data_IF_617391131282
#
_entry.id   IF_617391131282
#
_cell.length_a   1.000
_cell.length_b   1.000
_cell.length_c   1.000
_cell.angle_alpha   90.00
_cell.angle_beta   90.00
_cell.angle_gamma   90.00
#
_symmetry.space_group_name_H-M   'P 1'
#
loop_
_entity.id
_entity.type
_entity.pdbx_description
1 polymer ?
#
# COMPACT_ATOMS: atom_id res chain seq x y z
N UNK A 1 -1.35 -15.70 35.40
CA UNK A 1 -1.47 -14.84 34.13
C UNK A 1 -0.08 -13.93 34.48
N UNK A 2 0.09 -12.99 35.60
CA UNK A 2 0.90 -12.38 35.02
C UNK A 2 2.61 -12.82 35.60
N UNK A 3 3.16 -13.80 36.16
CA UNK A 3 3.88 -14.34 36.20
C UNK A 3 4.39 -15.11 34.71
N UNK A 4 3.75 -15.61 34.41
CA UNK A 4 4.05 -16.35 32.66
C UNK A 4 4.34 -15.47 32.03
N UNK A 5 3.47 -14.32 31.89
CA UNK A 5 3.14 -12.85 30.79
C UNK A 5 5.04 -12.81 30.84
N UNK A 6 5.23 -12.73 32.13
CA UNK A 6 6.24 -11.31 32.46
C UNK A 6 7.79 -12.48 31.83
N UNK A 7 7.82 -13.39 32.51
CA UNK A 7 8.77 -14.57 31.37
C UNK A 7 8.67 -14.69 30.29
N UNK A 8 7.34 -14.49 29.36
CA UNK A 8 7.45 -14.24 28.00
C UNK A 8 8.51 -13.25 27.81
N UNK A 9 7.76 -11.86 28.32
CA UNK A 9 8.68 -10.91 28.04
C UNK A 9 10.37 -10.51 28.71
N UNK A 10 10.48 -11.79 29.01
CA UNK A 10 12.13 -12.15 29.53
C UNK A 10 12.43 -10.79 30.42
N UNK A 11 11.00 -10.80 31.21
CA UNK A 11 11.33 -9.76 32.57
C UNK A 11 12.45 -9.65 33.48
N UNK A 12 13.18 -8.49 34.11
CA UNK A 12 14.25 -9.18 34.95
C UNK A 12 14.09 -7.98 35.99
N UNK A 13 12.89 -7.23 36.20
CA UNK A 13 12.88 -6.57 37.48
C UNK A 13 12.13 -7.27 38.49
N UNK A 14 12.03 -6.65 39.55
CA UNK A 14 11.42 -7.47 40.52
C UNK A 14 9.95 -8.15 40.79
N UNK A 15 9.88 -9.24 41.28
CA UNK A 15 8.66 -10.04 41.10
C UNK A 15 7.71 -9.81 42.82
N UNK A 16 6.28 -9.39 42.76
CA UNK A 16 5.79 -8.99 41.84
C UNK A 16 6.25 -7.36 41.41
N UNK A 17 6.40 -6.99 40.12
CA UNK A 17 6.90 -5.52 39.99
C UNK A 17 5.80 -4.64 40.56
N UNK A 18 6.57 -3.39 40.98
CA UNK A 18 5.54 -2.55 41.67
C UNK A 18 4.98 -1.30 40.63
N UNK A 19 3.64 -1.09 41.09
CA UNK A 19 3.21 -0.62 39.69
C UNK A 19 3.78 1.07 39.66
N UNK A 20 4.65 1.27 39.25
CA UNK A 20 5.05 2.56 39.15
C UNK A 20 5.27 2.74 37.70
N UNK A 21 5.47 4.66 37.10
CA UNK A 21 5.78 4.49 35.79
C UNK A 21 6.77 4.01 34.87
N UNK A 22 7.99 3.64 35.52
CA UNK A 22 8.40 2.86 35.29
C UNK A 22 8.52 1.21 34.87
N UNK A 23 7.96 0.54 35.42
CA UNK A 23 7.29 -0.85 35.46
C UNK A 23 6.25 -0.64 33.73
N UNK A 24 5.47 0.55 34.22
CA UNK A 24 4.83 0.73 33.26
C UNK A 24 5.51 0.97 31.91
N UNK A 25 6.59 1.67 32.04
CA UNK A 25 7.05 1.54 30.61
C UNK A 25 7.83 0.57 29.55
N UNK A 26 8.42 -0.32 30.70
CA UNK A 26 9.59 -1.32 30.46
C UNK A 26 8.46 -2.40 30.01
N UNK A 27 7.01 -2.75 30.51
CA UNK A 27 5.99 -3.20 29.86
C UNK A 27 6.08 -3.18 28.66
N UNK A 28 5.42 -2.17 28.10
CA UNK A 28 4.73 -1.45 27.11
C UNK A 28 5.78 -1.91 26.09
N UNK A 29 6.87 -1.24 26.24
CA UNK A 29 8.14 -1.36 25.58
C UNK A 29 8.86 -2.95 25.27
N UNK A 30 8.69 -3.63 26.32
CA UNK A 30 8.46 -5.13 25.74
C UNK A 30 7.43 -5.73 25.34
N UNK A 31 6.43 -5.28 25.28
CA UNK A 31 5.30 -6.33 25.21
C UNK A 31 5.23 -5.85 23.34
N UNK A 32 5.37 -4.55 23.30
CA UNK A 32 5.49 -4.09 21.44
C UNK A 32 6.17 -4.84 20.73
N UNK A 33 7.88 -5.27 21.44
CA UNK A 33 8.71 -6.12 20.69
C UNK A 33 8.51 -7.51 20.62
N UNK A 34 8.17 -7.99 22.15
CA UNK A 34 8.21 -9.65 22.36
C UNK A 34 6.63 -10.05 21.04
N UNK A 35 5.77 -9.38 21.20
CA UNK A 35 4.45 -9.69 20.23
C UNK A 35 4.07 -9.28 18.76
N UNK A 36 3.44 -9.67 18.71
CA UNK A 36 3.23 -9.45 17.08
C UNK A 36 1.77 -8.99 16.71
N UNK A 37 1.29 -7.87 16.64
CA UNK A 37 0.31 -7.88 16.42
C UNK A 37 -0.43 -8.73 14.64
N UNK A 38 -0.99 -8.94 14.62
CA UNK A 38 -1.50 -9.58 13.15
C UNK A 38 -2.73 -10.67 13.28
N UNK A 39 -3.59 -11.06 12.31
CA UNK A 39 -4.65 -11.91 12.28
C UNK A 39 -4.07 -12.88 11.20
N UNK A 40 -3.20 -13.72 11.23
CA UNK A 40 -2.57 -14.85 10.84
C UNK A 40 -3.69 -16.00 11.22
N UNK A 41 -3.95 -16.00 12.53
CA UNK A 41 -4.78 -16.90 13.40
C UNK A 41 -5.84 -16.87 12.79
N UNK A 42 -6.58 -16.10 12.25
CA UNK A 42 -8.06 -15.89 11.21
C UNK A 42 -8.26 -16.80 9.58
N UNK A 43 -6.85 -17.17 9.51
CA UNK A 43 -6.79 -17.67 8.11
C UNK A 43 -6.66 -19.43 8.53
N UNK A 44 -5.97 -19.44 10.01
CA UNK A 44 -5.46 -20.65 10.02
C UNK A 44 -6.50 -21.43 11.27
N UNK A 45 -7.65 -20.96 11.28
CA UNK A 45 -8.45 -21.49 11.97
C UNK A 45 -8.34 -21.27 13.53
N UNK A 46 -7.60 -20.51 14.13
CA UNK A 46 -6.84 -19.95 15.63
C UNK A 46 -7.98 -19.55 16.35
N UNK A 47 -8.33 -19.82 17.07
CA UNK A 47 -9.34 -19.00 18.44
C UNK A 47 -9.11 -17.70 18.07
N UNK A 48 -10.32 -16.85 18.14
CA UNK A 48 -9.68 -15.40 17.92
C UNK A 48 -10.80 -14.70 19.48
N UNK A 49 -11.36 -15.56 20.24
CA UNK A 49 -11.91 -15.15 21.64
C UNK A 49 -10.84 -14.06 22.51
N UNK A 50 -11.15 -13.91 23.34
CA UNK A 50 -9.95 -12.73 24.43
C UNK A 50 -10.39 -13.47 25.74
N UNK A 51 -11.05 -14.40 26.03
CA UNK A 51 -10.85 -15.07 27.02
C UNK A 51 -9.55 -15.86 27.52
N UNK A 52 -9.24 -16.02 29.25
CA UNK A 52 -7.92 -15.99 30.07
C UNK A 52 -7.37 -17.34 29.03
N UNK A 53 -7.88 -18.51 28.85
CA UNK A 53 -7.77 -19.62 28.17
C UNK A 53 -7.18 -19.55 27.00
N UNK A 54 -7.75 -18.71 25.92
CA UNK A 54 -7.67 -18.50 24.42
C UNK A 54 -5.89 -17.29 24.67
N UNK A 55 -5.90 -15.88 25.71
CA UNK A 55 -5.09 -15.56 26.01
C UNK A 55 -3.68 -15.93 26.57
N UNK A 56 -3.70 -17.12 26.74
CA UNK A 56 -2.71 -17.60 27.80
C UNK A 56 -2.14 -18.70 26.86
N UNK A 57 -2.52 -19.55 25.75
CA UNK A 57 -2.35 -19.84 25.14
C UNK A 57 -0.94 -19.60 24.26
N UNK A 58 -1.49 -18.35 23.24
CA UNK A 58 -0.91 -17.28 23.15
C UNK A 58 0.86 -17.49 23.73
N UNK A 59 0.71 -17.16 24.81
CA UNK A 59 1.85 -16.45 26.02
C UNK A 59 2.66 -17.70 26.59
N UNK A 60 1.88 -18.93 26.08
CA UNK A 60 2.87 -20.28 26.39
C UNK A 60 2.86 -21.10 25.10
N UNK A 61 2.08 -20.96 24.03
CA UNK A 61 3.04 -21.40 22.57
C UNK A 61 4.60 -21.04 22.06
N UNK A 62 5.21 -19.90 22.67
CA UNK A 62 6.41 -19.83 22.04
C UNK A 62 6.27 -18.81 21.03
N UNK A 63 5.44 -18.63 20.10
CA UNK A 63 5.04 -17.86 19.07
C UNK A 63 4.43 -16.50 19.54
N UNK A 64 4.89 -15.61 18.41
CA UNK A 64 4.81 -14.06 19.13
C UNK A 64 3.50 -13.78 18.48
N UNK A 65 3.15 -14.52 17.80
CA UNK A 65 1.42 -13.99 17.53
C UNK A 65 0.11 -13.76 18.42
N UNK A 66 -0.34 -12.83 19.05
CA UNK A 66 -1.57 -12.45 19.61
C UNK A 66 -2.46 -12.28 19.66
N UNK A 67 -2.37 -11.67 18.16
CA UNK A 67 -3.62 -11.63 17.46
C UNK A 67 -4.16 -10.24 17.30
N UNK A 68 -5.17 -9.62 17.01
CA UNK A 68 -5.72 -8.33 17.00
C UNK A 68 -5.88 -7.71 18.03
N UNK A 69 -6.13 -6.07 18.12
CA UNK A 69 -6.12 -5.14 18.86
C UNK A 69 -7.05 -5.70 20.21
N UNK A 70 -8.29 -6.51 20.13
CA UNK A 70 -8.61 -6.43 21.76
C UNK A 70 -8.00 -7.72 22.34
N UNK A 71 -7.50 -8.81 21.96
CA UNK A 71 -6.57 -10.32 22.61
C UNK A 71 -5.49 -9.03 22.93
N UNK A 72 -4.84 -8.17 22.65
CA UNK A 72 -3.54 -7.39 23.21
C UNK A 72 -3.79 -6.87 24.22
N UNK A 73 -4.75 -5.92 24.26
CA UNK A 73 -5.12 -5.05 25.35
C UNK A 73 -5.84 -5.90 26.20
N UNK A 74 -7.06 -6.98 26.10
CA UNK A 74 -7.35 -7.94 27.00
C UNK A 74 -6.15 -8.71 27.68
N UNK A 75 -5.37 -9.03 27.18
CA UNK A 75 -4.19 -9.68 27.83
C UNK A 75 -3.41 -8.27 28.86
N UNK A 76 -3.17 -7.15 28.14
CA UNK A 76 -2.00 -6.04 28.75
C UNK A 76 -2.90 -5.91 30.04
N UNK A 77 -4.62 -5.83 29.78
CA UNK A 77 -5.46 -5.03 30.84
C UNK A 77 -5.13 -6.21 32.19
N UNK A 78 -5.33 -7.65 31.78
CA UNK A 78 -5.59 -8.21 33.04
C UNK A 78 -4.27 -8.31 33.99
N UNK A 79 -3.18 -8.28 33.21
CA UNK A 79 -1.99 -7.91 33.76
C UNK A 79 -1.33 -6.85 34.36
N UNK A 80 -1.99 -5.77 33.81
CA UNK A 80 -2.05 -4.10 34.82
C UNK A 80 -2.21 -4.55 35.99
N UNK A 81 -3.71 -4.72 36.22
CA UNK A 81 -4.09 -5.33 36.76
C UNK A 81 -3.88 -6.12 38.17
N UNK A 82 -3.29 -7.44 37.50
CA UNK A 82 -2.66 -7.79 39.00
C UNK A 82 -1.70 -7.59 39.20
N UNK A 83 -0.42 -6.78 38.25
CA UNK A 83 0.46 -5.85 38.95
C UNK A 83 -0.10 -4.52 39.65
N UNK A 84 -1.36 -4.25 39.99
CA UNK A 84 -2.06 -3.40 41.14
C UNK A 84 -2.31 -1.59 40.11
N UNK A 85 -2.25 -1.76 39.13
CA UNK A 85 -2.17 -0.20 38.12
C UNK A 85 -3.95 -0.21 37.94
N UNK A 86 -4.38 0.54 38.54
CA UNK A 86 -5.83 1.03 37.58
C UNK A 86 -5.97 1.53 36.45
N UNK A 87 -6.80 0.06 35.75
CA UNK A 87 -6.60 -0.34 34.78
C UNK A 87 -7.79 -0.05 33.74
N UNK A 88 -8.15 0.93 33.25
CA UNK A 88 -9.45 0.51 32.41
C UNK A 88 -9.31 0.88 31.00
N UNK A 89 -10.54 -0.04 30.59
CA UNK A 89 -10.22 -0.34 28.98
C UNK A 89 -11.34 0.82 28.30
N UNK A 90 -10.75 1.54 26.92
CA UNK A 90 -11.46 2.67 26.40
C UNK A 90 -11.37 1.98 24.69
N UNK A 91 -12.77 2.76 24.10
CA UNK A 91 -13.48 2.03 22.93
C UNK A 91 -13.20 3.17 21.85
N UNK A 92 -13.00 2.47 21.34
CA UNK A 92 -12.15 3.73 19.94
C UNK A 92 -12.91 3.86 18.74
N UNK A 93 -13.10 4.35 18.13
CA UNK A 93 -13.46 4.62 16.61
C UNK A 93 -12.36 4.86 15.85
N UNK A 94 -11.71 4.20 14.69
CA UNK A 94 -10.51 4.44 14.08
C UNK A 94 -10.44 5.45 12.87
N UNK A 95 -9.59 6.35 12.46
CA UNK A 95 -9.40 7.16 12.14
C UNK A 95 -8.59 6.85 10.91
N UNK A 96 -7.69 6.35 11.34
CA UNK A 96 -6.34 6.14 10.33
C UNK A 96 -6.80 5.06 9.58
N UNK A 97 -5.99 5.32 7.84
CA UNK A 97 -6.47 4.20 6.33
C UNK A 97 -5.07 4.32 6.14
N UNK A 98 -4.33 4.59 6.74
CA UNK A 98 -2.67 4.22 6.44
C UNK A 98 -2.11 4.95 5.49
N UNK A 99 -2.88 6.33 5.59
CA UNK A 99 -2.53 7.57 4.19
C UNK A 99 -2.18 8.41 4.93
N UNK A 100 -1.99 9.41 4.65
CA UNK A 100 -1.07 10.73 4.68
C UNK A 100 -2.12 12.12 4.64
N UNK A 101 -3.27 11.27 3.29
CA UNK A 101 -4.13 12.13 3.03
C UNK A 101 -5.39 11.53 3.00
N UNK A 102 -6.40 11.90 4.20
CA UNK A 102 -7.59 11.10 4.24
C UNK A 102 -8.44 12.54 4.87
N UNK A 103 -8.82 13.08 4.05
CA UNK A 103 -10.33 14.18 4.60
C UNK A 103 -11.69 14.02 4.24
N UNK A 104 -11.84 12.40 4.61
CA UNK A 104 -13.32 12.16 4.55
C UNK A 104 -13.31 11.46 5.77
N UNK A 105 -14.13 12.14 6.80
CA UNK A 105 -14.12 11.61 8.08
C UNK A 105 -15.47 10.63 7.84
N UNK A 106 -15.52 9.41 7.87
CA UNK A 106 -16.41 8.17 8.01
C UNK A 106 -16.36 7.61 9.11
N UNK A 107 -17.92 8.15 9.76
CA UNK A 107 -17.43 7.40 11.25
C UNK A 107 -17.62 5.63 11.60
N UNK A 108 -16.23 5.29 11.36
CA UNK A 108 -16.23 4.12 12.01
C UNK A 108 -16.76 3.10 12.98
N UNK A 109 -17.02 2.28 13.33
CA UNK A 109 -17.53 1.73 14.62
C UNK A 109 -16.73 1.28 15.67
N UNK A 110 -16.86 1.34 16.98
CA UNK A 110 -15.67 1.11 18.25
C UNK A 110 -15.24 -0.43 17.89
N UNK A 111 -14.01 -0.25 17.56
CA UNK A 111 -12.79 -1.13 16.77
C UNK A 111 -11.89 -1.34 16.95
N UNK A 112 -11.91 -0.49 17.69
CA UNK A 112 -10.11 -0.60 18.49
C UNK A 112 -10.58 -0.27 20.15
N UNK A 113 -9.45 -0.66 20.54
CA UNK A 113 -9.17 -0.64 22.28
C UNK A 113 -7.68 0.40 22.62
N UNK A 114 -8.01 0.85 23.76
CA UNK A 114 -6.31 1.76 24.17
C UNK A 114 -7.43 1.23 25.68
N UNK A 115 -6.49 1.65 26.54
CA UNK A 115 -5.91 1.23 27.96
C UNK A 115 -5.49 2.88 28.89
N UNK A 116 -6.77 3.28 30.32
CA UNK A 116 -6.38 4.20 30.45
C UNK A 116 -6.09 3.64 31.45
N UNK A 117 -4.28 4.13 32.72
CA UNK A 117 -3.82 3.65 33.39
C UNK A 117 -3.97 5.39 34.59
N UNK A 118 -4.27 4.98 35.73
CA UNK A 118 -4.26 5.86 36.28
C UNK A 118 -3.62 6.01 37.71
N UNK A 119 -2.30 6.81 37.76
CA UNK A 119 -1.30 6.73 38.95
C UNK A 119 -1.01 8.16 39.21
N UNK A 120 -0.35 8.15 40.81
CA UNK A 120 0.18 9.45 40.99
C UNK A 120 -0.45 11.07 40.53
N UNK A 121 -2.30 10.54 40.78
CA UNK A 121 -3.14 11.85 39.97
C UNK A 121 -3.66 12.17 38.47
N UNK A 122 -2.18 11.02 37.52
CA UNK A 122 -2.63 11.57 36.39
C UNK A 122 -2.68 9.88 35.65
N UNK A 123 -3.65 10.45 34.29
CA UNK A 123 -3.68 9.26 33.60
C UNK A 123 -2.64 9.35 32.54
N UNK A 124 -2.79 7.80 31.83
CA UNK A 124 -1.43 7.44 31.45
C UNK A 124 -2.29 6.62 29.57
N UNK A 125 -2.45 6.92 29.09
CA UNK A 125 -2.85 5.76 27.73
C UNK A 125 -1.71 4.64 27.16
N UNK A 126 -1.74 3.77 27.49
CA UNK A 126 -1.33 2.87 26.82
C UNK A 126 -1.98 2.13 25.66
N UNK A 127 -1.23 1.43 24.78
CA UNK A 127 -1.81 1.40 23.00
C UNK A 127 -0.71 0.68 22.61
N UNK A 128 -0.64 -0.77 22.69
CA UNK A 128 0.04 -1.39 22.95
C UNK A 128 0.02 -2.26 20.93
N UNK A 129 -1.15 -2.00 20.56
CA UNK A 129 -1.32 -2.99 19.57
C UNK A 129 -2.59 -2.18 18.47
N UNK A 130 -2.62 -1.07 18.25
CA UNK A 130 -2.73 -0.11 17.10
C UNK A 130 -2.19 -0.74 15.70
N UNK A 131 -2.12 -1.85 15.41
CA UNK A 131 -1.63 -2.36 13.78
C UNK A 131 0.17 -1.94 14.01
N UNK A 132 -0.26 -0.79 12.47
CA UNK A 132 1.20 -0.31 12.09
C UNK A 132 1.55 0.86 12.60
N UNK A 133 0.79 1.52 13.90
CA UNK A 133 1.30 2.89 14.36
C UNK A 133 0.80 2.58 15.80
N UNK A 134 1.25 1.37 16.57
CA UNK A 134 0.69 0.87 17.91
C UNK A 134 1.78 1.73 18.71
N UNK A 135 1.77 2.41 20.01
CA UNK A 135 2.99 3.62 20.35
C UNK A 135 3.50 2.45 21.74
N UNK A 136 5.09 3.02 20.97
CA UNK A 136 6.05 2.32 22.27
C UNK A 136 6.39 2.42 23.65
N UNK A 137 6.12 3.26 24.24
CA UNK A 137 5.82 4.05 25.25
C UNK A 137 4.33 4.36 26.03
N UNK A 138 3.90 4.53 27.67
CA UNK A 138 2.86 4.71 27.83
C UNK A 138 2.65 6.20 27.45
N UNK A 139 1.35 7.07 27.15
CA UNK A 139 1.43 8.53 26.61
C UNK A 139 0.48 9.22 27.84
N UNK A 140 1.58 10.43 28.19
CA UNK A 140 0.58 11.04 29.05
C UNK A 140 -0.69 12.12 28.88
N UNK A 141 -1.64 11.09 29.27
CA UNK A 141 -3.37 11.81 28.70
C UNK A 141 -3.87 12.60 29.56
N UNK A 142 -3.24 13.89 29.56
CA UNK A 142 -3.53 15.43 30.10
C UNK A 142 -4.09 16.03 29.38
N UNK A 143 -4.82 16.77 29.43
CA UNK A 143 -4.97 18.22 28.50
C UNK A 143 -3.51 18.94 28.24
N UNK A 144 -2.98 19.17 28.97
CA UNK A 144 -1.63 19.89 28.83
C UNK A 144 -0.71 19.08 27.67
N UNK A 145 -0.60 17.66 27.47
CA UNK A 145 -0.52 17.47 26.77
C UNK A 145 -0.74 17.38 25.39
N UNK A 146 -1.57 18.41 24.80
CA UNK A 146 -2.32 18.49 23.94
C UNK A 146 -0.59 19.53 23.30
N UNK A 147 -0.39 20.71 24.16
CA UNK A 147 0.57 21.83 23.74
C UNK A 147 1.97 21.05 23.85
N UNK A 148 2.45 19.69 24.13
CA UNK A 148 3.55 19.45 24.49
C UNK A 148 3.69 18.09 23.90
N UNK A 149 3.96 17.53 22.59
CA UNK A 149 4.11 16.51 21.97
C UNK A 149 4.96 15.67 22.71
N UNK A 150 4.99 14.79 22.70
CA UNK A 150 5.26 13.11 23.28
C UNK A 150 6.43 12.49 22.21
N UNK A 151 7.63 12.41 22.12
CA UNK A 151 8.38 12.10 21.43
C UNK A 151 8.17 10.50 21.95
N UNK A 152 7.86 9.27 20.78
CA UNK A 152 8.58 7.99 21.22
C UNK A 152 9.42 7.14 20.44
N UNK A 153 9.61 6.22 20.23
CA UNK A 153 11.18 5.21 19.51
C UNK A 153 11.16 5.95 18.22
N UNK A 154 9.60 5.43 17.78
CA UNK A 154 9.05 6.36 15.91
C UNK A 154 8.22 7.26 15.95
N UNK A 155 7.39 7.68 16.20
CA UNK A 155 6.54 9.12 15.92
C UNK A 155 6.45 9.87 17.24
N UNK A 156 6.47 11.29 16.67
CA UNK A 156 5.41 12.04 17.88
C UNK A 156 4.47 11.87 17.85
N UNK A 157 3.68 11.84 19.05
CA UNK A 157 2.08 11.51 19.33
C UNK A 157 1.70 12.99 20.07
N UNK A 158 0.31 12.81 20.11
CA UNK A 158 -0.42 14.03 20.79
C UNK A 158 -1.83 13.60 20.76
N UNK A 159 -2.66 14.55 22.04
CA UNK A 159 -4.18 14.66 22.15
C UNK A 159 -4.86 15.72 21.38
N UNK A 160 -5.73 15.16 21.04
CA UNK A 160 -6.68 16.81 20.46
C UNK A 160 -8.37 16.30 21.64
N UNK A 161 -8.20 17.09 22.64
CA UNK A 161 -8.96 17.01 23.59
C UNK A 161 -10.72 17.48 22.91
N UNK A 162 -11.91 16.95 23.09
CA UNK A 162 -12.81 17.41 22.39
C UNK A 162 -14.19 16.78 24.09
N UNK A 163 -15.25 17.32 23.34
CA UNK A 163 -16.27 17.54 24.38
C UNK A 163 -16.54 16.05 24.19
N UNK A 164 -16.41 15.44 25.60
CA UNK A 164 -16.78 14.08 26.00
C UNK A 164 -15.90 12.76 25.66
N UNK A 165 -14.60 13.37 25.23
CA UNK A 165 -13.60 12.22 24.32
C UNK A 165 -12.25 13.05 23.76
N UNK A 166 -11.49 12.45 23.35
CA UNK A 166 -9.97 13.15 22.84
C UNK A 166 -9.35 12.18 21.42
N UNK A 167 -8.73 12.55 20.77
CA UNK A 167 -8.27 12.31 19.13
C UNK A 167 -7.03 12.49 19.59
N UNK A 168 -6.52 10.76 19.18
CA UNK A 168 -4.84 10.15 19.28
C UNK A 168 -4.70 10.73 18.06
N UNK A 169 -3.45 11.36 17.82
CA UNK A 169 -2.67 11.59 16.65
C UNK A 169 -1.13 10.91 16.83
N UNK A 170 -0.99 10.84 15.49
CA UNK A 170 0.86 11.02 15.58
C UNK A 170 1.23 11.40 14.47
N UNK A 171 2.95 12.06 14.35
CA UNK A 171 3.61 12.73 13.30
C UNK A 171 5.15 12.42 13.12
N UNK A 172 5.51 12.45 11.72
CA UNK A 172 6.69 12.09 11.86
C UNK A 172 7.43 12.62 11.13
N UNK A 173 7.46 13.96 11.50
CA UNK A 173 8.09 15.10 11.49
C UNK A 173 7.94 16.28 12.52
N UNK A 174 6.67 15.78 13.39
CA UNK A 174 6.67 16.92 14.53
C UNK A 174 5.71 17.94 14.09
N UNK A 175 5.65 18.47 12.47
CA UNK A 175 5.10 19.56 12.11
C UNK A 175 3.35 18.88 11.37
N UNK A 176 3.23 18.16 10.28
CA UNK A 176 2.09 16.99 9.87
C UNK A 176 1.58 16.38 10.75
N UNK A 177 0.20 16.29 11.37
CA UNK A 177 -0.22 15.34 12.50
C UNK A 177 -1.49 14.84 11.44
N UNK A 178 -1.85 13.47 11.72
CA UNK A 178 -2.81 12.39 11.09
C UNK A 178 -3.75 11.64 12.61
N UNK A 179 -4.55 12.00 12.12
CA UNK A 179 -5.61 11.36 13.21
C UNK A 179 -5.44 9.77 13.14
N UNK A 180 -5.14 9.18 14.05
CA UNK A 180 -5.11 7.62 14.82
C UNK A 180 -6.63 6.90 14.97
N UNK A 181 -7.01 8.16 15.74
CA UNK A 181 -8.41 7.20 16.25
C UNK A 181 -8.89 7.98 17.51
N UNK A 182 -10.22 8.37 17.44
CA UNK A 182 -11.44 9.44 18.97
C UNK A 182 -11.74 8.07 19.59
N UNK A 183 -11.37 8.05 20.72
CA UNK A 183 -12.06 7.62 22.32
C UNK A 183 -13.16 8.48 22.23
N UNK A 184 -14.68 7.50 22.54
CA UNK A 184 -16.02 8.88 23.33
C UNK A 184 -15.97 8.02 24.64
N UNK A 185 -16.63 9.48 25.82
CA UNK A 185 -15.95 9.54 26.91
C UNK A 185 -16.81 8.34 27.97
N UNK A 186 -16.97 6.80 27.05
CA UNK A 186 -17.50 5.84 27.93
C UNK A 186 -16.76 4.91 28.54
N UNK A 187 -15.99 4.02 29.73
CA UNK A 187 -15.22 3.64 30.36
C UNK A 187 -15.75 2.00 29.67
N UNK A 188 -14.65 0.90 28.89
CA UNK A 188 -15.58 0.41 28.30
C UNK A 188 -15.80 -1.05 29.71
N UNK A 189 -16.52 -2.03 29.57
CA UNK A 189 -17.02 -3.10 30.31
C UNK A 189 -16.32 -4.28 29.70
N UNK A 190 -15.84 -5.38 30.26
CA UNK A 190 -15.39 -6.81 29.52
C UNK A 190 -16.67 -7.14 28.59
N UNK A 191 -17.86 -6.94 28.38
CA UNK A 191 -18.50 -7.48 27.30
C UNK A 191 -18.59 -6.85 26.10
N UNK A 192 -18.45 -5.34 26.20
CA UNK A 192 -18.09 -4.32 25.39
C UNK A 192 -17.07 -4.59 24.30
N UNK A 193 -15.32 -5.52 24.88
CA UNK A 193 -14.15 -6.14 24.46
C UNK A 193 -15.06 -7.08 23.78
N UNK A 194 -15.65 -7.79 24.15
CA UNK A 194 -16.11 -9.07 23.22
C UNK A 194 -16.81 -8.61 21.97
N UNK A 195 -17.72 -7.89 22.31
CA UNK A 195 -18.49 -7.41 21.22
C UNK A 195 -17.47 -6.73 20.32
N UNK A 196 -16.56 -5.86 20.26
CA UNK A 196 -15.83 -5.41 19.65
C UNK A 196 -14.48 -6.45 18.72
N UNK A 197 -14.09 -7.47 19.59
CA UNK A 197 -13.43 -8.53 19.23
C UNK A 197 -14.03 -9.71 18.23
N UNK A 198 -15.42 -9.69 18.52
CA UNK A 198 -16.32 -10.79 17.96
C UNK A 198 -16.41 -9.68 15.85
N UNK A 199 -16.76 -8.76 16.19
CA UNK A 199 -17.03 -7.93 15.15
C UNK A 199 -15.86 -7.74 13.99
N UNK A 200 -14.46 -7.48 15.23
CA UNK A 200 -13.76 -7.26 13.92
C UNK A 200 -13.05 -8.18 12.95
N UNK A 201 -13.23 -9.53 13.78
CA UNK A 201 -12.86 -10.82 13.77
C UNK A 201 -13.83 -11.48 12.58
N UNK A 202 -15.22 -11.56 12.69
CA UNK A 202 -15.59 -12.24 11.81
C UNK A 202 -16.51 -11.25 10.95
N UNK A 203 -17.49 -9.71 11.36
CA UNK A 203 -17.45 -8.83 9.96
C UNK A 203 -16.95 -9.49 8.59
N UNK A 204 -17.84 -9.59 7.76
CA UNK A 204 -17.45 -10.34 5.96
C UNK A 204 -17.02 -9.25 5.41
N UNK A 205 -17.51 -7.74 5.66
CA UNK A 205 -16.65 -6.26 5.01
C UNK A 205 -15.65 -5.92 6.07
N UNK A 206 -15.48 -6.99 6.91
CA UNK A 206 -14.10 -6.00 7.78
C UNK A 206 -12.97 -5.91 6.93
N UNK A 207 -11.99 -4.75 7.63
CA UNK A 207 -10.64 -5.06 7.04
C UNK A 207 -9.71 -6.40 7.21
N UNK A 208 -9.84 -6.75 8.61
CA UNK A 208 -9.00 -8.08 9.11
C UNK A 208 -10.26 -9.32 8.57
N UNK A 209 -10.74 -9.23 7.80
CA UNK A 209 -11.32 -10.41 7.54
C UNK A 209 -11.01 -10.79 6.19
N UNK A 210 -10.88 -9.62 5.62
CA UNK A 210 -10.55 -9.73 4.15
C UNK A 210 -9.20 -9.44 3.95
N UNK A 211 -8.38 -9.24 4.55
CA UNK A 211 -6.93 -9.15 4.26
C UNK A 211 -5.87 -9.20 5.55
N UNK A 212 -4.63 -9.89 5.05
CA UNK A 212 -3.55 -10.35 6.74
C UNK A 212 -2.91 -9.35 6.36
N UNK A 213 -2.88 -9.07 7.89
CA UNK A 213 -2.64 -7.57 8.31
C UNK A 213 -1.31 -7.93 9.90
N UNK A 214 -0.42 -7.87 9.56
CA UNK A 214 0.68 -8.41 10.55
C UNK A 214 1.70 -7.22 10.49
N UNK A 215 2.24 -6.82 12.08
CA UNK A 215 3.04 -5.15 12.46
C UNK A 215 3.72 -5.98 13.37
N UNK A 216 5.19 -5.56 13.54
CA UNK A 216 5.71 -5.68 14.93
C UNK A 216 7.11 -4.60 15.02
N UNK A 217 7.67 -4.24 16.38
CA UNK A 217 8.38 -3.04 16.11
C UNK A 217 9.92 -3.92 16.38
N UNK A 218 11.18 -3.23 15.86
CA UNK A 218 12.21 -4.27 15.32
C UNK A 218 13.31 -3.26 15.99
N UNK A 219 13.62 -3.51 17.21
CA UNK A 219 14.89 -2.67 17.37
C UNK A 219 14.17 -1.29 18.26
N UNK A 220 14.80 -0.30 17.72
CA UNK A 220 14.54 1.12 17.78
C UNK A 220 15.09 2.05 16.92
N UNK A 221 14.61 1.20 15.42
CA UNK A 221 14.80 1.99 14.26
C UNK A 221 13.96 2.11 13.26
N UNK A 222 12.97 1.21 13.59
CA UNK A 222 11.61 0.88 12.56
C UNK A 222 10.75 -0.13 13.02
N UNK A 223 9.68 -0.31 12.18
CA UNK A 223 8.55 -1.12 12.55
C UNK A 223 8.26 -1.95 11.07
N UNK A 224 8.52 -3.02 10.81
CA UNK A 224 7.74 -3.84 9.54
C UNK A 224 6.42 -4.49 9.81
N UNK A 225 5.80 -4.50 8.48
CA UNK A 225 4.31 -4.73 8.31
C UNK A 225 4.32 -5.67 7.49
N UNK A 226 2.98 -6.45 6.92
CA UNK A 226 2.65 -7.12 5.81
C UNK A 226 1.24 -6.69 5.75
N UNK A 227 0.87 -6.30 4.73
CA UNK A 227 -0.20 -6.20 4.38
C UNK A 227 -0.87 -7.05 3.14
N UNK A 228 -1.42 -7.79 3.25
CA UNK A 228 -1.36 -9.18 1.80
C UNK A 228 0.29 -9.59 1.29
N UNK A 229 0.39 -9.18 0.43
CA UNK A 229 2.05 -9.25 0.02
C UNK A 229 2.79 -7.73 0.12
N UNK A 230 2.29 -7.34 0.67
CA UNK A 230 3.01 -5.77 0.56
C UNK A 230 4.29 -5.71 1.94
N UNK A 231 4.97 -5.81 1.87
CA UNK A 231 5.97 -5.96 3.43
C UNK A 231 6.49 -4.36 3.21
N UNK A 232 6.57 -3.56 4.12
CA UNK A 232 6.64 -2.13 4.21
C UNK A 232 7.91 -2.48 5.68
N UNK A 233 8.61 -1.46 5.37
CA UNK A 233 9.36 -0.92 6.52
C UNK A 233 9.69 0.64 6.48
N UNK A 234 9.47 1.15 7.82
CA UNK A 234 8.72 2.08 8.46
C UNK A 234 10.02 2.48 9.55
N UNK A 235 10.49 3.32 8.94
CA UNK A 235 11.50 4.28 9.76
C UNK A 235 11.11 5.45 10.77
N UNK A 236 12.17 5.59 11.93
CA UNK A 236 11.36 6.36 12.71
C UNK A 236 11.43 8.18 12.33
N UNK A 237 11.79 8.51 11.18
CA UNK A 237 12.12 9.19 10.20
C UNK A 237 11.10 9.18 9.54
N UNK A 238 10.49 8.54 9.55
CA UNK A 238 8.75 8.48 8.42
C UNK A 238 9.55 7.89 7.41
N UNK A 239 10.59 7.72 6.42
CA UNK A 239 10.69 6.89 5.36
C UNK A 239 10.21 5.81 5.33
N UNK A 240 9.52 4.70 4.13
CA UNK A 240 9.40 4.03 4.16
C UNK A 240 10.01 3.13 2.50
N UNK A 241 10.27 2.22 3.16
CA UNK A 241 11.12 0.99 2.29
C UNK A 241 9.91 -0.31 2.13
N UNK A 242 9.31 -0.35 0.65
CA UNK A 242 8.29 -1.08 0.34
C UNK A 242 8.74 -2.39 -0.71
N UNK A 243 8.25 -3.56 -0.64
CA UNK A 243 8.42 -4.48 -1.63
C UNK A 243 7.40 -4.93 -1.55
N UNK A 244 6.85 -5.84 -2.73
CA UNK A 244 6.10 -6.82 -2.86
C UNK A 244 6.82 -8.19 -2.74
N UNK A 245 6.06 -9.39 -2.34
CA UNK A 245 6.15 -10.88 -1.95
C UNK A 245 5.65 -11.41 -3.31
N UNK A 246 6.49 -12.49 -3.77
CA UNK A 246 6.72 -13.27 -5.08
C UNK A 246 5.92 -14.37 -4.60
N UNK A 247 5.69 -14.70 -3.58
CA UNK A 247 4.97 -16.32 -3.32
C UNK A 247 4.18 -16.38 -1.75
N UNK A 248 4.00 -17.29 -1.63
CA UNK A 248 2.91 -17.47 -0.82
C UNK A 248 4.68 -18.02 0.54
N UNK A 249 5.28 -19.25 -0.01
CA UNK A 249 6.57 -19.19 0.70
C UNK A 249 7.32 -18.07 0.86
N UNK A 250 7.23 -17.27 0.49
CA UNK A 250 8.05 -16.04 0.75
C UNK A 250 7.49 -15.44 2.07
N UNK A 251 6.18 -15.13 1.63
CA UNK A 251 5.22 -14.57 2.87
C UNK A 251 5.32 -15.45 4.22
N UNK A 252 5.10 -16.51 3.93
CA UNK A 252 5.13 -17.93 5.22
C UNK A 252 6.34 -17.89 5.57
N UNK A 253 7.84 -17.52 5.19
CA UNK A 253 9.12 -17.25 5.63
C UNK A 253 9.26 -16.27 6.38
N UNK A 254 9.07 -15.47 5.67
CA UNK A 254 9.10 -14.04 6.45
C UNK A 254 8.18 -13.95 7.85
N UNK A 255 6.86 -14.49 7.58
CA UNK A 255 5.87 -14.66 9.17
C UNK A 255 6.71 -15.03 10.30
N UNK A 256 7.42 -16.44 9.45
CA UNK A 256 7.75 -17.25 10.10
C UNK A 256 9.05 -16.91 11.29
N UNK A 257 10.18 -15.87 10.22
CA UNK A 257 11.52 -15.31 10.56
C UNK A 257 11.52 -14.53 11.11
N UNK A 258 11.05 -13.27 10.97
CA UNK A 258 10.85 -11.95 11.62
C UNK A 258 9.13 -11.48 12.64
N UNK A 259 8.34 -12.52 12.05
CA UNK A 259 7.09 -12.06 13.20
C UNK A 259 7.03 -12.94 14.22
N UNK A 260 7.66 -14.07 14.23
CA UNK A 260 7.30 -15.12 14.77
C UNK A 260 6.67 -16.07 15.42
N UNK A 261 5.96 -16.24 13.99
CA UNK A 261 4.91 -17.20 13.86
C UNK A 261 5.43 -18.65 13.44
N UNK A 262 5.05 -19.66 13.81
CA UNK A 262 5.20 -21.20 13.64
C UNK A 262 4.28 -21.89 12.42
N UNK A 263 4.11 -21.18 11.27
CA UNK A 263 3.73 -22.24 10.13
C UNK A 263 4.48 -23.01 9.59
N UNK A 264 3.76 -24.03 9.06
CA UNK A 264 4.06 -25.33 7.83
C UNK A 264 4.67 -24.47 6.73
N UNK A 265 5.82 -24.69 6.30
CA UNK A 265 6.26 -23.97 5.36
C UNK A 265 5.60 -23.90 4.03
N UNK A 266 5.13 -24.81 3.98
CA UNK A 266 3.92 -25.11 2.82
C UNK A 266 2.75 -24.46 2.92
N UNK A 267 2.29 -23.82 4.22
CA UNK A 267 1.11 -23.29 4.45
C UNK A 267 0.38 -22.07 3.49
N UNK A 268 -0.89 -21.99 3.16
CA UNK A 268 -1.42 -21.24 2.32
C UNK A 268 -2.24 -20.28 2.88
N UNK A 269 -1.92 -19.11 3.18
CA UNK A 269 -2.48 -18.10 3.48
C UNK A 269 -3.09 -17.42 2.22
N UNK A 270 -4.46 -17.07 2.54
CA UNK A 270 -5.76 -16.68 1.69
C UNK A 270 -5.89 -15.34 2.11
N UNK A 271 -4.63 -15.09 1.21
CA UNK A 271 -4.89 -13.23 0.63
C UNK A 271 -5.81 -12.59 -0.67
N UNK A 272 -6.02 -11.76 -0.46
CA UNK A 272 -6.68 -11.07 -1.84
C UNK A 272 -5.44 -12.13 -3.24
N UNK A 273 -5.54 -12.09 -4.55
CA UNK A 273 -5.11 -12.09 -5.52
C UNK A 273 -4.63 -10.36 -5.78
N UNK A 274 -3.63 -10.19 -6.40
CA UNK A 274 -2.93 -8.42 -6.59
C UNK A 274 -3.79 -8.90 -8.33
N UNK A 275 -4.36 -7.22 -8.28
CA UNK A 275 -5.32 -7.40 -9.53
C UNK A 275 -3.83 -6.60 -10.56
N UNK A 276 -4.59 -7.22 -11.47
CA UNK A 276 -3.60 -7.82 -12.79
C UNK A 276 -4.30 -6.32 -13.96
N UNK A 277 -3.54 -5.55 -14.53
CA UNK A 277 -4.12 -4.34 -15.44
C UNK A 277 -3.00 -5.07 -16.28
N UNK A 278 -3.94 -4.98 -17.60
CA UNK A 278 -3.16 -6.02 -18.41
C UNK A 278 -3.11 -4.70 -20.14
N UNK A 279 -1.56 -3.85 -20.38
CA UNK A 279 -1.19 -3.26 -20.80
C UNK A 279 -0.79 -3.86 -22.44
N UNK A 280 -1.40 -3.84 -23.50
CA UNK A 280 -0.20 -4.13 -24.66
C UNK A 280 -0.34 -2.87 -25.67
N UNK A 281 1.32 -3.19 -26.01
CA UNK A 281 2.13 -2.10 -27.03
C UNK A 281 1.81 -2.49 -28.65
N UNK A 282 0.84 -1.56 -28.69
CA UNK A 282 1.45 -1.69 -30.71
C UNK A 282 2.09 -0.79 -31.28
N UNK A 283 2.12 -0.93 -32.72
CA UNK A 283 3.13 0.43 -33.42
C UNK A 283 3.88 -0.45 -34.77
N UNK A 284 4.36 0.59 -35.78
CA UNK A 284 4.91 -0.25 -36.38
C UNK A 284 6.68 -1.09 -36.24
N UNK A 285 7.44 -1.81 -37.10
CA UNK A 285 8.47 -2.59 -36.64
C UNK A 285 9.77 -1.32 -36.28
N UNK A 286 10.33 -1.55 -35.72
CA UNK A 286 11.34 -0.93 -35.06
C UNK A 286 11.19 0.43 -34.40
N UNK A 287 10.13 0.73 -34.13
CA UNK A 287 9.86 2.02 -33.10
C UNK A 287 9.94 1.53 -31.78
N UNK A 288 10.78 0.90 -31.38
CA UNK A 288 11.12 0.55 -30.02
C UNK A 288 10.26 -0.12 -28.89
N UNK A 289 9.42 -0.77 -29.29
CA UNK A 289 8.47 -0.83 -28.37
C UNK A 289 8.76 -1.81 -26.69
N UNK A 290 9.62 -3.05 -27.93
CA UNK A 290 10.54 -4.08 -27.10
C UNK A 290 11.35 -3.04 -26.10
N UNK A 291 12.45 -2.24 -26.61
CA UNK A 291 13.45 -1.45 -25.96
C UNK A 291 12.13 -0.92 -24.48
N UNK A 292 11.20 -0.35 -25.10
CA UNK A 292 10.83 0.37 -24.15
C UNK A 292 9.85 -0.31 -22.97
N UNK A 293 9.25 -1.89 -23.08
CA UNK A 293 8.99 -2.53 -22.50
C UNK A 293 10.47 -3.13 -21.11
N UNK A 294 11.11 -3.80 -22.21
CA UNK A 294 12.73 -4.23 -21.31
C UNK A 294 13.24 -2.74 -20.74
N UNK A 295 13.34 -2.03 -20.86
CA UNK A 295 14.16 -0.69 -20.47
C UNK A 295 13.35 -0.47 -19.11
N UNK A 296 11.67 -0.91 -18.82
CA UNK A 296 10.94 -0.35 -17.68
C UNK A 296 11.25 -1.51 -16.53
N UNK A 297 10.92 -2.56 -17.40
CA UNK A 297 11.42 -3.75 -16.21
C UNK A 297 12.50 -4.18 -15.74
N UNK A 298 13.75 -3.81 -16.33
CA UNK A 298 15.30 -4.33 -16.00
C UNK A 298 15.94 -3.20 -15.84
N UNK A 299 15.48 -1.75 -15.64
CA UNK A 299 16.24 -0.22 -15.83
C UNK A 299 17.47 -0.96 -16.58
N UNK A 300 17.54 -1.22 -17.22
CA UNK A 300 18.68 -1.09 -18.85
C UNK A 300 18.68 -1.22 -20.01
N UNK A 301 18.65 -1.12 -21.11
CA UNK A 301 18.64 -0.74 -22.19
C UNK A 301 19.21 -2.29 -23.35
N UNK A 302 18.65 -3.13 -23.66
CA UNK A 302 19.19 -4.00 -24.53
C UNK A 302 20.15 -3.95 -25.06
N UNK A 303 21.37 -4.83 -25.12
CA UNK A 303 22.32 -4.90 -25.83
C UNK A 303 22.28 -5.67 -27.60
N UNK A 304 21.43 -6.58 -27.66
CA UNK A 304 20.83 -7.81 -28.22
C UNK A 304 19.57 -7.05 -29.08
N UNK A 305 19.61 -7.11 -30.34
CA UNK A 305 18.11 -7.12 -30.96
C UNK A 305 17.63 -8.77 -31.30
N UNK A 306 16.87 -8.70 -30.68
CA UNK A 306 16.11 -10.14 -31.04
C UNK A 306 14.59 -9.62 -31.20
N UNK A 307 14.20 -10.17 -32.83
CA UNK A 307 12.72 -9.43 -33.07
C UNK A 307 11.50 -10.03 -32.40
N UNK A 308 10.78 -9.27 -32.13
CA UNK A 308 9.85 -9.95 -31.22
C UNK A 308 8.67 -10.57 -32.03
N UNK A 309 7.80 -11.15 -31.89
CA UNK A 309 6.67 -12.04 -32.45
C UNK A 309 5.49 -11.79 -31.35
N UNK A 310 5.75 -12.38 -30.22
CA UNK A 310 4.81 -11.82 -29.03
C UNK A 310 5.70 -12.00 -27.38
N UNK A 311 6.02 -11.16 -26.84
CA UNK A 311 6.49 -11.57 -25.33
C UNK A 311 5.70 -10.80 -24.35
N UNK A 312 5.52 -11.57 -23.29
CA UNK A 312 4.41 -11.11 -22.25
C UNK A 312 5.73 -10.90 -20.93
N UNK A 313 5.61 -9.74 -20.37
CA UNK A 313 6.80 -9.44 -19.36
C UNK A 313 5.50 -8.73 -17.66
N UNK A 314 5.71 -9.02 -16.97
CA UNK A 314 4.97 -8.95 -15.70
C UNK A 314 5.99 -8.01 -14.89
N UNK A 315 5.34 -7.13 -14.17
CA UNK A 315 6.26 -5.99 -13.38
C UNK A 315 5.07 -5.81 -12.20
N UNK A 316 5.57 -5.43 -10.59
CA UNK A 316 4.51 -5.68 -9.91
C UNK A 316 4.87 -3.68 -9.60
N UNK A 317 3.69 -3.24 -9.78
CA UNK A 317 3.90 -1.39 -9.58
C UNK A 317 3.15 -1.53 -7.79
N UNK A 318 3.36 -0.48 -7.07
CA UNK A 318 2.37 -0.12 -5.72
C UNK A 318 1.61 1.60 -6.76
N UNK A 319 0.25 1.09 -6.65
CA UNK A 319 -0.83 2.24 -6.74
C UNK A 319 -1.22 2.63 -5.30
N UNK A 320 -0.94 3.73 -4.73
CA UNK A 320 -1.32 4.36 -3.59
C UNK A 320 -0.64 3.25 -2.33
N UNK A 321 -1.38 2.36 -2.15
CA UNK A 321 -1.06 1.40 -0.71
C UNK A 321 -0.82 -0.01 -1.58
N UNK A 322 -1.74 -0.32 -2.86
CA UNK A 322 -2.20 -1.37 -2.97
C UNK A 322 -1.25 -1.92 -4.25
N UNK A 323 -0.91 -3.31 -4.37
CA UNK A 323 0.41 -3.66 -5.17
C UNK A 323 -0.68 -4.00 -6.12
N UNK A 324 -0.32 -3.82 -7.32
CA UNK A 324 -0.87 -4.20 -9.07
C UNK A 324 0.31 -5.05 -9.86
N UNK A 325 -0.37 -6.33 -10.37
CA UNK A 325 0.36 -6.88 -11.92
C UNK A 325 0.34 -5.78 -13.03
N UNK A 326 1.12 -5.45 -13.43
CA UNK A 326 1.38 -4.57 -14.97
C UNK A 326 1.76 -5.27 -15.90
N UNK A 327 0.80 -5.99 -16.27
CA UNK A 327 1.16 -7.15 -17.18
C UNK A 327 1.45 -6.64 -18.88
N UNK A 328 2.43 -6.61 -19.32
CA UNK A 328 2.97 -5.86 -20.80
C UNK A 328 3.06 -6.87 -21.90
N UNK A 329 2.27 -6.26 -22.36
CA UNK A 329 2.36 -7.63 -24.04
C UNK A 329 2.34 -7.09 -25.24
N UNK A 330 4.03 -7.37 -25.33
CA UNK A 330 4.58 -6.90 -26.39
C UNK A 330 4.10 -7.72 -27.71
N UNK A 331 4.15 -6.48 -28.57
CA UNK A 331 3.54 -7.49 -30.37
C UNK A 331 4.50 -7.03 -31.48
N UNK A 332 4.42 -7.73 -32.65
CA UNK A 332 5.15 -8.15 -33.89
C UNK A 332 4.96 -6.77 -34.45
N UNK A 333 5.36 -5.42 -34.72
CA UNK A 333 4.85 -4.29 -35.76
C UNK A 333 4.79 -4.35 -37.35
N UNK A 334 5.19 -5.98 -38.13
CA UNK A 334 5.24 -5.97 -39.14
C UNK A 334 3.89 -6.96 -39.68
N UNK A 335 3.90 -6.83 -40.76
CA UNK A 335 2.60 -6.86 -41.57
C UNK A 335 2.53 -8.62 -41.75
N UNK A 336 3.20 -9.41 -41.75
CA UNK A 336 3.02 -10.72 -41.45
C UNK A 336 2.78 -11.31 -40.21
N UNK A 337 2.28 -10.74 -39.13
CA UNK A 337 2.02 -10.73 -38.00
C UNK A 337 0.33 -10.29 -37.97
N UNK A 338 -0.17 -9.42 -38.75
CA UNK A 338 -0.97 -8.60 -38.91
C UNK A 338 -2.27 -9.34 -38.46
N UNK A 339 -2.79 -10.91 -38.80
CA UNK A 339 -3.78 -11.82 -38.00
C UNK A 339 -3.33 -12.79 -36.82
N UNK A 340 -1.98 -12.75 -36.30
CA UNK A 340 -1.55 -12.97 -34.98
C UNK A 340 -1.85 -12.05 -34.09
N UNK A 341 -1.43 -10.73 -34.27
CA UNK A 341 -1.42 -9.26 -33.04
C UNK A 341 -2.66 -9.75 -32.34
N UNK A 342 -4.22 -9.91 -32.94
CA UNK A 342 -5.27 -9.23 -32.13
C UNK A 342 -5.51 -10.46 -31.37
N UNK A 343 -4.71 -11.95 -31.46
CA UNK A 343 -5.40 -12.67 -30.23
C UNK A 343 -3.86 -12.48 -29.00
N UNK A 344 -3.73 -11.04 -28.83
CA UNK A 344 -3.30 -10.43 -27.59
C UNK A 344 -3.87 -9.45 -27.04
N UNK A 345 -5.06 -9.02 -28.10
CA UNK A 345 -6.25 -8.15 -27.52
C UNK A 345 -7.49 -8.50 -26.48
N UNK A 346 -7.84 -9.73 -26.21
CA UNK A 346 -8.48 -9.62 -25.46
C UNK A 346 -8.48 -9.35 -23.59
N UNK A 347 -9.69 -8.46 -23.45
CA UNK A 347 -9.23 -8.50 -21.95
C UNK A 347 -8.06 -7.07 -21.84
N UNK A 348 -7.64 -6.32 -22.73
CA UNK A 348 -6.86 -5.63 -22.67
C UNK A 348 -7.63 -4.23 -22.05
N UNK A 349 -6.46 -3.68 -20.89
CA UNK A 349 -6.89 -2.47 -20.26
C UNK A 349 -6.97 -0.91 -20.86
N UNK A 350 -5.55 -1.21 -21.06
CA UNK A 350 -5.02 -0.26 -21.81
C UNK A 350 -4.22 -0.19 -23.30
N UNK A 351 -4.52 0.38 -24.23
CA UNK A 351 -3.41 0.87 -25.18
C UNK A 351 -2.37 1.33 -25.06
N UNK A 352 -0.67 1.43 -25.50
CA UNK A 352 0.05 1.92 -26.06
C UNK A 352 0.39 2.21 -27.43
N UNK A 353 0.26 3.58 -28.23
CA UNK A 353 0.00 3.42 -29.77
C UNK A 353 1.55 3.74 -30.30
N UNK A 354 2.07 3.43 -30.18
CA UNK A 354 3.86 3.38 -30.52
C UNK A 354 4.24 4.07 -31.79
N UNK A 355 5.11 5.37 -31.97
CA UNK A 355 5.54 5.38 -33.36
C UNK A 355 6.67 6.33 -32.67
N UNK A 356 7.43 6.03 -33.56
CA UNK A 356 8.92 7.04 -33.56
C UNK A 356 9.00 8.23 -33.74
N UNK A 357 9.47 8.93 -32.92
CA UNK A 357 9.66 10.67 -33.33
C UNK A 357 10.90 10.94 -34.58
N UNK A 358 11.40 9.60 -34.81
CA UNK A 358 12.34 9.97 -36.32
C UNK A 358 12.09 9.06 -37.06
N UNK A 359 10.97 8.51 -37.28
CA UNK A 359 10.11 7.42 -38.31
C UNK A 359 8.70 8.74 -38.73
N UNK A 360 9.06 9.36 -39.47
CA UNK A 360 7.71 9.96 -39.82
C UNK A 360 6.42 9.49 -40.59
N UNK A 361 6.62 8.48 -41.59
CA UNK A 361 5.78 7.00 -41.51
C UNK A 361 5.15 6.47 -40.37
N UNK A 362 5.95 6.23 -39.42
CA UNK A 362 5.34 5.54 -38.53
C UNK A 362 4.02 6.20 -37.89
N UNK A 363 4.19 7.33 -37.69
CA UNK A 363 3.19 8.85 -36.83
C UNK A 363 2.20 8.73 -37.91
N UNK A 364 1.71 8.73 -39.22
CA UNK A 364 0.95 8.89 -40.39
C UNK A 364 0.43 7.39 -39.24
N UNK A 365 0.86 6.26 -39.93
CA UNK A 365 0.85 5.00 -39.43
C UNK A 365 -0.51 5.03 -38.37
N UNK A 366 -0.36 5.77 -37.56
CA UNK A 366 -0.86 5.72 -36.08
C UNK A 366 -2.42 6.09 -36.47
N UNK A 367 -2.73 6.92 -37.37
CA UNK A 367 -3.67 7.43 -37.33
C UNK A 367 -4.40 6.37 -38.86
N UNK A 368 -4.07 6.04 -39.86
CA UNK A 368 -4.01 5.02 -41.21
C UNK A 368 -4.46 3.77 -40.51
N UNK A 369 -3.70 3.42 -39.45
CA UNK A 369 -3.39 1.78 -39.31
C UNK A 369 -3.89 1.37 -37.75
N UNK A 370 -3.26 1.93 -36.43
CA UNK A 370 -2.66 1.23 -35.12
C UNK A 370 -3.75 1.49 -34.70
N UNK A 371 -4.35 2.62 -34.83
CA UNK A 371 -5.49 3.56 -33.74
C UNK A 371 -6.81 2.50 -34.30
N UNK A 372 -7.19 2.82 -35.53
CA UNK A 372 -8.40 1.75 -36.06
C UNK A 372 -8.49 0.55 -35.93
N UNK A 373 -7.28 0.05 -36.01
CA UNK A 373 -7.18 -1.76 -35.56
C UNK A 373 -7.75 -1.79 -34.01
N UNK A 374 -6.78 -0.80 -32.89
CA UNK A 374 -7.35 -1.27 -31.74
C UNK A 374 -8.56 -1.09 -31.32
N UNK A 375 -9.09 0.30 -32.21
CA UNK A 375 -10.31 0.78 -31.93
C UNK A 375 -11.60 -0.37 -32.38
N UNK A 376 -11.38 -1.07 -33.56
CA UNK A 376 -12.31 -2.25 -34.10
C UNK A 376 -12.52 -3.30 -33.20
N UNK A 377 -11.03 -3.64 -32.82
CA UNK A 377 -11.09 -5.04 -31.84
C UNK A 377 -11.48 -4.51 -30.57
N UNK A 378 -11.01 -3.57 -29.38
CA UNK A 378 -11.32 -3.28 -28.48
C UNK A 378 -11.94 -1.71 -28.28
N UNK A 379 -13.61 -1.94 -28.73
CA UNK A 379 -13.85 -0.87 -28.64
C UNK A 379 -13.91 -0.05 -26.81
N UNK A 380 -13.83 1.36 -27.02
CA UNK A 380 -13.98 1.89 -25.62
C UNK A 380 -12.52 1.67 -24.63
N UNK A 381 -11.69 1.08 -24.67
CA UNK A 381 -10.24 0.64 -23.90
C UNK A 381 -9.84 1.89 -24.32
N UNK A 382 -8.88 2.70 -23.06
CA UNK A 382 -8.21 3.40 -23.59
C UNK A 382 -7.38 3.54 -24.40
N UNK A 383 -6.62 4.44 -24.90
CA UNK A 383 -5.22 4.28 -25.75
C UNK A 383 -4.63 5.65 -25.72
N UNK A 384 -3.20 5.23 -25.17
CA UNK A 384 -2.51 6.46 -25.11
C UNK A 384 -1.20 6.37 -26.53
N UNK A 385 -1.47 7.92 -27.26
CA UNK A 385 -0.01 7.79 -28.20
C UNK A 385 1.78 7.96 -27.45
N UNK A 386 2.16 7.27 -27.88
CA UNK A 386 3.30 7.21 -27.63
C UNK A 386 4.72 7.74 -28.92
N UNK A 387 5.26 8.93 -28.58
CA UNK A 387 5.99 9.07 -29.47
C UNK A 387 7.98 8.34 -28.51
N UNK A 388 8.45 7.22 -29.09
CA UNK A 388 9.44 6.86 -28.54
C UNK A 388 10.51 7.59 -29.55
N UNK A 389 12.03 7.27 -28.87
CA UNK A 389 13.26 7.64 -29.59
C UNK A 389 12.97 9.02 -29.63
N UNK A 390 12.82 10.05 -28.47
CA UNK A 390 12.92 10.94 -27.97
C UNK A 390 14.24 11.82 -28.26
N UNK A 391 15.36 10.76 -27.83
CA UNK A 391 17.15 10.85 -27.29
C UNK A 391 17.32 11.10 -29.45
N UNK A 392 16.64 10.95 -29.85
CA UNK A 392 17.73 11.36 -31.52
C UNK A 392 16.90 12.29 -32.27
N UNK A 393 15.83 12.60 -31.29
CA UNK A 393 15.07 14.24 -32.28
C UNK A 393 15.73 14.81 -32.58
N UNK A 394 16.67 15.91 -31.81
CA UNK A 394 18.08 16.54 -31.85
C UNK A 394 19.40 16.12 -32.44
N UNK A 395 19.29 14.89 -32.54
CA UNK A 395 20.59 14.32 -32.93
C UNK A 395 21.23 14.77 -33.98
N UNK A 396 22.08 14.98 -34.26
CA UNK A 396 22.22 15.97 -35.59
C UNK A 396 22.68 15.12 -36.76
N UNK A 397 23.21 14.17 -36.56
CA UNK A 397 23.23 12.87 -37.52
C UNK A 397 21.75 12.34 -37.80
N UNK A 398 21.07 12.03 -37.23
CA UNK A 398 19.89 11.47 -37.39
C UNK A 398 18.78 12.60 -38.06
N UNK A 399 18.77 13.70 -37.78
CA UNK A 399 18.30 14.94 -38.37
C UNK A 399 19.15 15.09 -40.28
N UNK A 400 19.75 15.09 -40.10
CA UNK A 400 20.90 14.79 -41.67
C UNK A 400 20.40 13.65 -42.24
N UNK A 401 20.12 12.57 -41.37
CA UNK A 401 19.93 11.25 -42.46
C UNK A 401 17.88 11.18 -42.66
N UNK A 402 17.71 12.24 -41.97
CA UNK A 402 16.00 12.31 -42.21
C UNK A 402 16.14 13.34 -43.24
N UNK A 403 16.29 14.02 -43.57
CA UNK A 403 16.78 15.64 -44.03
C UNK A 403 17.09 14.56 -45.56
N UNK A 404 17.62 13.96 -45.51
CA UNK A 404 17.89 13.24 -47.42
C UNK A 404 16.85 12.70 -47.81
N UNK A 405 15.91 12.38 -46.94
CA UNK A 405 14.43 11.80 -47.23
C UNK A 405 13.49 12.97 -47.47
N UNK A 406 13.82 14.11 -47.53
CA UNK A 406 13.02 15.40 -47.29
C UNK A 406 12.02 15.29 -46.19
N UNK A 407 12.29 15.02 -45.16
CA UNK A 407 12.16 14.64 -44.09
C UNK A 407 12.48 15.49 -42.48
N UNK A 408 11.12 15.51 -41.48
CA UNK A 408 12.21 16.08 -40.57
C UNK A 408 11.20 15.03 -38.88
N UNK A 409 12.34 15.28 -38.03
CA UNK A 409 11.49 14.56 -36.44
C UNK A 409 10.23 14.85 -36.20
N UNK A 410 9.20 14.54 -35.88
CA UNK A 410 8.15 14.76 -35.49
C UNK A 410 8.07 15.88 -34.16
N UNK A 411 7.54 16.47 -34.15
CA UNK A 411 7.13 17.89 -32.80
C UNK A 411 6.36 17.11 -32.15
N UNK A 412 6.32 17.89 -30.83
CA UNK A 412 5.68 17.23 -29.37
C UNK A 412 4.18 17.51 -29.89
N UNK A 413 4.15 19.01 -30.50
CA UNK A 413 2.71 19.85 -30.79
C UNK A 413 2.14 19.01 -31.82
N UNK A 414 2.97 18.09 -32.77
CA UNK A 414 2.07 17.32 -33.54
C UNK A 414 1.33 15.95 -33.19
N UNK A 415 2.05 15.31 -32.47
CA UNK A 415 1.59 14.09 -31.30
C UNK A 415 0.64 14.67 -30.53
N UNK A 416 0.79 15.86 -29.88
CA UNK A 416 -0.44 16.48 -28.86
C UNK A 416 -1.79 16.59 -30.24
N UNK A 417 -1.43 17.12 -31.34
CA UNK A 417 -2.87 17.41 -32.38
C UNK A 417 -3.10 15.95 -32.40
N UNK A 418 -2.25 14.86 -32.88
CA UNK A 418 -3.07 13.68 -33.31
C UNK A 418 -3.72 13.05 -32.24
N UNK A 419 -3.18 12.97 -30.77
CA UNK A 419 -3.72 12.48 -29.40
C UNK A 419 -5.17 12.72 -29.49
N UNK A 420 -5.25 14.10 -29.42
CA UNK A 420 -6.73 14.98 -29.49
C UNK A 420 -7.65 15.04 -30.83
N UNK A 421 -7.12 14.65 -32.17
CA UNK A 421 -8.04 14.08 -33.31
C UNK A 421 -8.26 13.27 -32.96
N UNK A 422 -7.49 11.82 -32.69
CA UNK A 422 -7.95 10.65 -32.69
C UNK A 422 -8.55 9.83 -31.27
N UNK A 423 -8.78 11.21 -30.18
CA UNK A 423 -9.47 11.08 -28.88
C UNK A 423 -9.12 9.74 -28.46
N UNK A 424 -7.52 9.67 -28.33
CA UNK A 424 -6.16 9.53 -27.74
C UNK A 424 -6.49 9.52 -25.62
N UNK A 425 -5.89 9.44 -24.92
CA UNK A 425 -5.85 9.90 -23.18
C UNK A 425 -5.38 10.78 -23.50
N UNK A 426 -4.52 10.58 -23.91
CA UNK A 426 -3.04 11.70 -23.61
C UNK A 426 -1.90 10.98 -25.20
N UNK A 427 -1.30 12.20 -25.29
CA UNK A 427 0.39 12.09 -26.11
C UNK A 427 1.49 12.40 -25.00
N UNK A 428 2.34 11.33 -25.07
CA UNK A 428 3.29 11.38 -24.12
C UNK A 428 4.90 10.62 -25.33
N UNK A 429 6.05 11.13 -24.64
CA UNK A 429 7.14 11.04 -25.39
C UNK A 429 8.16 10.59 -24.17
N UNK A 430 9.18 9.50 -25.03
CA UNK A 430 10.41 8.85 -24.00
C UNK A 430 11.01 8.32 -24.50
N UNK A 431 12.37 8.00 -24.20
CA UNK A 431 13.22 7.30 -24.51
C UNK A 431 13.67 6.52 -23.65
N UNK A 432 14.07 4.82 -24.45
CA UNK A 432 14.14 3.83 -23.90
C UNK A 432 15.91 3.83 -23.33
N UNK A 433 16.45 4.50 -24.39
CA UNK A 433 18.07 4.75 -24.10
C UNK A 433 18.42 5.50 -22.74
N UNK A 434 17.87 6.50 -22.64
CA UNK A 434 18.26 7.24 -21.43
C UNK A 434 16.92 7.29 -20.24
N UNK A 435 16.16 6.60 -20.84
CA UNK A 435 15.16 6.47 -19.33
C UNK A 435 14.10 7.47 -19.50
N UNK A 436 14.28 8.60 -20.40
CA UNK A 436 13.75 10.37 -20.15
C UNK A 436 12.16 9.64 -20.26
N UNK A 437 11.09 10.32 -19.73
CA UNK A 437 9.77 9.75 -19.84
C UNK A 437 9.28 8.49 -19.98
N UNK A 438 10.41 7.50 -19.60
CA UNK A 438 9.79 6.30 -19.74
C UNK A 438 8.49 5.70 -18.31
N UNK A 439 9.00 6.03 -16.96
CA UNK A 439 7.98 5.99 -15.99
C UNK A 439 6.69 6.52 -16.20
N UNK A 440 6.83 7.42 -16.73
CA UNK A 440 5.37 8.48 -16.83
C UNK A 440 4.38 7.80 -17.78
N UNK A 441 5.40 7.44 -18.85
CA UNK A 441 3.85 6.18 -20.03
C UNK A 441 3.31 5.27 -18.91
N UNK A 442 4.12 4.44 -18.71
CA UNK A 442 3.57 3.17 -17.26
C UNK A 442 2.79 4.08 -16.20
N UNK A 443 2.90 5.21 -15.34
CA UNK A 443 2.07 5.54 -14.97
C UNK A 443 0.64 6.35 -15.67
N UNK A 444 1.22 6.93 -16.15
CA UNK A 444 -0.25 7.46 -17.16
C UNK A 444 -1.23 6.28 -17.88
N UNK A 445 -0.78 5.15 -18.01
CA UNK A 445 -1.36 4.06 -18.75
C UNK A 445 -1.99 3.55 -17.82
N UNK A 446 -1.45 3.23 -16.53
CA UNK A 446 -2.04 2.51 -15.41
C UNK A 446 -3.18 3.57 -14.99
N UNK A 447 -3.09 4.86 -14.90
CA UNK A 447 -3.99 5.32 -14.51
C UNK A 447 -4.84 5.84 -15.15
N UNK A 448 -5.04 5.43 -16.62
CA UNK A 448 -6.32 5.27 -17.73
C UNK A 448 -6.73 4.51 -17.56
N UNK A 449 -6.16 2.98 -17.10
CA UNK A 449 -7.10 1.93 -16.98
C UNK A 449 -7.90 1.81 -15.60
N UNK A 450 -7.81 2.20 -14.53
CA UNK A 450 -7.86 2.34 -13.68
C UNK A 450 -8.95 3.32 -13.49
N UNK A 451 -9.30 4.57 -13.90
CA UNK A 451 -10.06 5.97 -14.17
C UNK A 451 -10.76 6.33 -15.53
N UNK A 452 -11.43 5.30 -16.51
CA UNK A 452 -11.27 5.49 -18.06
C UNK A 452 -11.84 6.48 -18.40
N UNK A 453 -11.55 7.68 -18.98
CA UNK A 453 -12.15 8.57 -18.92
C UNK A 453 -14.07 8.80 -19.99
N UNK A 454 -14.30 9.45 -19.20
CA UNK A 454 -15.74 8.78 -19.62
C UNK A 454 -16.78 8.73 -21.15
N UNK A 455 -17.54 7.74 -21.28
CA UNK A 455 -17.41 7.51 -23.31
C UNK A 455 -17.97 9.38 -23.40
N UNK A 456 -17.40 9.50 -24.04
CA UNK A 456 -19.11 10.88 -24.81
C UNK A 456 -20.28 10.53 -25.49
N UNK A 457 -21.23 10.32 -24.60
CA UNK A 457 -22.40 10.23 -24.73
C UNK A 457 -22.78 12.07 -25.41
N UNK A 458 -23.61 12.20 -26.13
CA UNK A 458 -24.26 13.13 -26.54
C UNK A 458 -25.39 13.70 -25.39
N UNK A 459 -25.09 15.33 -25.40
CA UNK A 459 -25.11 15.80 -24.16
C UNK A 459 -27.07 15.99 -23.46
N UNK A 460 -26.51 15.29 -22.15
CA UNK A 460 -27.82 15.90 -21.00
C UNK A 460 -26.85 16.77 -19.41
N UNK A 461 -27.55 17.68 -19.56
CA UNK A 461 -27.07 18.28 -18.78
C UNK A 461 -27.22 17.96 -17.24
N UNK A 462 -26.37 18.20 -16.10
CA UNK A 462 -26.60 18.05 -15.01
C UNK A 462 -25.44 17.94 -13.77
N UNK A 463 -24.98 18.59 -13.36
CA UNK A 463 -24.72 18.55 -11.95
C UNK A 463 -22.95 18.67 -11.86
N UNK A 464 -22.22 19.98 -11.36
CA UNK A 464 -21.25 19.94 -10.61
C UNK A 464 -20.70 19.30 -9.51
N UNK A 465 -19.16 18.88 -9.95
CA UNK A 465 -17.77 18.48 -8.92
C UNK A 465 -17.10 17.98 -10.06
N UNK A 466 -15.27 18.79 -9.76
CA UNK A 466 -14.74 19.08 -8.31
C UNK A 466 -13.16 18.84 -8.78
N UNK A 467 -12.52 19.64 -8.19
CA UNK A 467 -11.00 19.84 -8.93
C UNK A 467 -10.19 19.16 -9.03
N UNK A 468 -8.94 19.06 -9.72
CA UNK A 468 -7.87 17.91 -10.26
C UNK A 468 -7.29 17.46 -8.85
N UNK A 469 -6.55 16.18 -8.54
CA UNK A 469 -5.62 15.80 -7.85
C UNK A 469 -4.41 15.94 -8.32
N UNK A 470 -3.33 16.41 -7.77
CA UNK A 470 -2.03 16.77 -8.19
C UNK A 470 -1.48 15.21 -7.07
N UNK A 471 -0.33 14.89 -8.30
CA UNK A 471 0.42 13.44 -7.12
C UNK A 471 1.91 14.42 -7.33
N UNK A 472 2.37 14.48 -6.06
CA UNK A 472 4.04 14.21 -6.43
C UNK A 472 4.36 13.02 -5.38
#
# INVERSE_FOLDING_TARGET
MMEEYLARLRWTGPMPPPPTLDTLSQIVALHTRVFTFGNVGMFTGADQSIDEATLMSVVRSGSSGVGLCFQHHSLMLNVLRDIGFKAVPLLARVKWNGNIVSTATSETGLVHVAIRVSFEEKNYLVDVAFGSMCATIPLVLERESALTPQRTLLEWRRFRFEEGGFTHQCSFDGVQWHDLYSVVSMDAVPNDLVVGAWFVATYPNGKFFNNLIVSRIFGDECRKTIENLVYTVRYADGRRDRRVLSSQAELVALLNQEFGYDLEHDAVLRVPAMQTIKCVVVGDGAVGKTCLLISYTTNKFPSEYVPTVFDNYAVTVMIGNEPYTLGLFDTAGQEDYDRLRPLSYPQTDVFLVCFSVIAPPSFENVKEKWFPEVRHHCPGVPCIIVGTQMDLRDDPATVEKIAKSRQRPITTDAGERLARELGAVKYLECSALTQRGLKNVFDEAIIAALDPPAKGGKGGKGGKKGGPCKIQ
#
